data_IF_448815444370
#
_entry.id   IF_448815444370
#
_cell.length_a   1.000
_cell.length_b   1.000
_cell.length_c   1.000
_cell.angle_alpha   90.00
_cell.angle_beta   90.00
_cell.angle_gamma   90.00
#
_symmetry.space_group_name_H-M   'P 1'
#
loop_
_entity.id
_entity.type
_entity.pdbx_description
1 polymer ?
#
# COMPACT_ATOMS: atom_id res chain seq x y z
N UNK A 1 -6.57 18.85 13.93
CA UNK A 1 -6.27 17.50 13.66
C UNK A 1 -4.85 17.66 14.00
N UNK A 2 -4.23 16.91 14.68
CA UNK A 2 -2.74 15.96 14.54
C UNK A 2 -2.28 15.44 14.09
N UNK A 3 -0.62 15.38 13.19
CA UNK A 3 -0.38 14.51 12.67
C UNK A 3 -0.53 12.97 13.64
N UNK A 4 -0.42 11.77 13.02
CA UNK A 4 -0.70 10.47 13.79
C UNK A 4 0.68 10.25 14.19
N UNK A 5 1.42 9.71 15.12
CA UNK A 5 2.42 8.61 15.20
C UNK A 5 3.32 8.19 14.36
N UNK A 6 4.11 7.90 14.49
CA UNK A 6 5.27 6.45 13.69
C UNK A 6 4.00 5.16 14.14
N UNK A 7 3.66 4.48 12.86
CA UNK A 7 2.87 3.88 13.12
C UNK A 7 3.17 2.25 12.75
N UNK A 8 3.99 1.36 12.59
CA UNK A 8 3.85 0.03 12.20
C UNK A 8 2.86 -0.87 11.19
N UNK A 9 2.87 -1.02 10.26
CA UNK A 9 1.63 -2.12 9.48
C UNK A 9 2.59 -3.33 9.91
N UNK A 10 1.91 -3.80 10.82
CA UNK A 10 1.80 -6.03 10.99
C UNK A 10 0.63 -6.47 10.73
N UNK A 11 0.13 -6.38 9.37
CA UNK A 11 -0.72 -7.38 8.86
C UNK A 11 -0.05 -8.30 7.63
N UNK A 12 -0.47 -9.22 7.30
CA UNK A 12 -0.56 -10.43 6.74
C UNK A 12 -1.27 -9.63 5.15
N UNK A 13 -0.68 -9.75 4.22
CA UNK A 13 -1.26 -9.42 2.93
C UNK A 13 -2.61 -10.61 2.41
N UNK A 14 -2.51 -11.68 3.28
CA UNK A 14 -3.39 -12.48 2.56
C UNK A 14 -4.71 -12.44 3.30
N UNK A 15 -4.88 -11.67 4.39
CA UNK A 15 -6.31 -10.83 5.60
C UNK A 15 -6.68 -9.64 4.38
N UNK A 16 -5.49 -8.59 4.21
CA UNK A 16 -5.70 -7.42 3.93
C UNK A 16 -6.58 -7.42 2.33
N UNK A 17 -5.74 -8.41 1.24
CA UNK A 17 -6.35 -8.37 0.27
C UNK A 17 -7.54 -9.93 -0.36
N UNK A 18 -7.50 -10.41 0.81
CA UNK A 18 -8.70 -11.47 1.02
C UNK A 18 -9.66 -10.92 1.60
N UNK A 19 -10.11 -11.14 2.68
CA UNK A 19 -10.92 -11.05 3.38
C UNK A 19 -11.38 -9.35 4.14
N UNK A 20 -10.80 -9.02 3.98
CA UNK A 20 -10.90 -7.52 4.32
C UNK A 20 -10.59 -6.65 3.01
N UNK A 21 -10.67 -6.84 1.78
CA UNK A 21 -10.45 -5.71 0.72
C UNK A 21 -12.15 -5.71 0.71
N UNK A 22 -12.61 -4.42 0.59
CA UNK A 22 -14.21 -3.96 0.23
C UNK A 22 -13.90 -3.53 -1.24
N UNK A 23 -13.21 -2.84 -1.47
CA UNK A 23 -13.10 -2.15 -2.45
C UNK A 23 -11.59 -1.82 -3.49
N UNK A 24 -11.86 -1.91 -4.37
CA UNK A 24 -10.54 -0.76 -5.46
C UNK A 24 -11.17 0.04 -5.78
N UNK A 25 -10.29 0.83 -6.36
CA UNK A 25 -10.72 2.27 -6.95
C UNK A 25 -10.18 1.98 -8.28
N UNK A 26 -11.17 2.70 -9.05
CA UNK A 26 -11.26 2.92 -10.55
C UNK A 26 -10.28 3.70 -11.12
N UNK A 27 -9.74 4.31 -10.67
CA UNK A 27 -7.98 5.19 -10.59
C UNK A 27 -7.20 4.87 -10.15
N UNK A 28 -5.81 4.59 -10.78
CA UNK A 28 -5.03 4.26 -10.54
C UNK A 28 -3.86 5.43 -10.61
N UNK A 29 -2.65 5.25 -9.51
CA UNK A 29 -1.56 6.18 -9.41
C UNK A 29 -0.46 5.33 -10.02
N UNK A 30 0.18 6.13 -11.17
CA UNK A 30 1.83 5.87 -11.59
C UNK A 30 2.53 5.81 -10.21
N UNK A 31 3.47 5.28 -9.86
CA UNK A 31 4.21 5.27 -9.15
C UNK A 31 5.80 5.11 -9.99
N UNK A 32 6.40 6.08 -10.43
CA UNK A 32 7.19 6.47 -10.75
C UNK A 32 8.63 6.07 -9.80
N UNK A 33 9.55 5.12 -10.24
CA UNK A 33 10.69 4.36 -9.70
C UNK A 33 12.01 4.80 -9.53
N UNK A 34 12.31 5.92 -8.63
CA UNK A 34 13.53 6.57 -8.74
C UNK A 34 14.49 6.23 -8.05
N UNK A 35 14.40 4.60 -7.53
CA UNK A 35 15.72 3.97 -7.40
C UNK A 35 16.77 3.38 -8.18
N UNK A 36 17.90 4.05 -7.81
CA UNK A 36 18.77 3.34 -8.40
C UNK A 36 20.10 2.75 -8.05
N UNK A 37 20.06 2.09 -6.75
CA UNK A 37 21.07 0.79 -6.41
C UNK A 37 20.58 -0.62 -6.63
N UNK A 38 21.44 -0.56 -8.00
CA UNK A 38 21.24 -2.82 -7.71
C UNK A 38 20.78 -2.75 -9.07
N UNK A 39 20.14 -2.05 -10.10
CA UNK A 39 19.24 -2.36 -11.07
C UNK A 39 18.91 -1.46 -11.70
N UNK A 40 18.48 -1.19 -12.78
CA UNK A 40 17.80 -0.02 -13.70
C UNK A 40 16.45 -1.25 -13.50
N UNK A 41 15.38 -1.05 -12.29
CA UNK A 41 14.08 -1.42 -12.60
C UNK A 41 13.40 -0.16 -13.53
N UNK A 42 12.78 -0.59 -14.69
CA UNK A 42 12.01 -0.25 -15.70
C UNK A 42 10.76 -0.17 -14.98
N UNK A 43 10.30 -0.85 -13.92
CA UNK A 43 8.96 -1.12 -13.48
C UNK A 43 8.40 -0.22 -12.78
N UNK A 44 7.97 0.75 -13.61
CA UNK A 44 6.53 1.63 -12.74
C UNK A 44 5.71 0.67 -12.58
N UNK A 45 4.96 0.99 -11.11
CA UNK A 45 3.85 0.36 -10.42
C UNK A 45 2.68 1.20 -10.96
N UNK A 46 1.64 0.66 -11.90
CA UNK A 46 0.31 1.59 -11.65
C UNK A 46 -0.60 0.49 -10.85
N UNK A 47 -0.96 1.33 -9.79
CA UNK A 47 -1.92 0.01 -8.87
C UNK A 47 -3.11 1.15 -8.58
N UNK A 48 -4.28 0.36 -8.32
CA UNK A 48 -5.71 1.03 -7.57
C UNK A 48 -5.09 1.68 -6.24
N UNK A 49 -5.95 2.54 -5.83
CA UNK A 49 -6.37 2.60 -3.88
C UNK A 49 -7.14 1.32 -3.88
N UNK A 50 -6.75 0.29 -2.56
CA UNK A 50 -7.27 -0.23 -1.89
C UNK A 50 -8.30 0.49 -0.34
N UNK A 51 -9.37 0.01 -0.29
CA UNK A 51 -9.93 -0.02 0.64
C UNK A 51 -10.08 -1.40 1.38
N UNK A 52 -9.29 -1.18 2.53
CA UNK A 52 -9.95 -1.96 3.63
C UNK A 52 -10.59 -1.93 5.12
N UNK A 53 -11.03 -2.64 5.26
CA UNK A 53 -12.06 -2.85 6.28
C UNK A 53 -11.62 -3.25 7.82
N UNK A 54 -10.41 -3.42 8.22
CA UNK A 54 -9.57 -4.00 9.32
C UNK A 54 -8.26 -3.99 9.16
N UNK A 55 -7.15 -3.08 9.48
CA UNK A 55 -6.10 -3.56 9.24
C UNK A 55 -5.10 -3.50 10.84
N UNK A 56 -4.60 -4.37 11.18
CA UNK A 56 -3.39 -4.30 12.25
C UNK A 56 -2.16 -3.29 12.17
N UNK A 57 -1.76 -2.63 13.79
CA UNK A 57 -0.96 -1.70 13.14
C UNK A 57 -0.33 -1.81 15.03
N UNK A 58 0.70 -1.59 14.52
CA UNK A 58 1.62 -1.48 16.24
C UNK A 58 2.98 -0.42 16.47
N UNK A 59 2.79 0.47 17.75
CA UNK A 59 3.55 1.41 17.85
C UNK A 59 5.17 1.07 17.95
#
# INVERSE_FOLDING_TARGET
>A
MAPVDVLRFDDSLYRMFGSNLEALTAETQLLLDANTYQSRQLTSLRLPGALISDLAFTL
#
